data_IF_107532878911
#
_entry.id   IF_107532878911
#
_cell.length_a   1.000
_cell.length_b   1.000
_cell.length_c   1.000
_cell.angle_alpha   90.00
_cell.angle_beta   90.00
_cell.angle_gamma   90.00
#
_symmetry.space_group_name_H-M   'P 1'
#
loop_
_entity.id
_entity.type
_entity.pdbx_description
1 polymer ?
#
# COMPACT_ATOMS: atom_id res chain seq x y z
N UNK A 1 1.60 -42.62 13.03
CA UNK A 1 0.76 -42.95 13.86
C UNK A 1 -0.46 -42.77 13.10
N UNK A 2 -1.68 -43.24 12.76
CA UNK A 2 -2.42 -43.01 11.55
C UNK A 2 -3.52 -42.69 12.15
N UNK A 3 -4.62 -41.91 12.11
CA UNK A 3 -5.38 -41.23 12.78
C UNK A 3 -6.77 -41.77 12.24
N UNK A 4 -7.84 -42.40 12.43
CA UNK A 4 -9.06 -43.31 12.45
C UNK A 4 -10.03 -41.70 11.81
N UNK A 5 -10.76 -42.20 10.46
CA UNK A 5 -11.26 -41.45 9.98
C UNK A 5 -12.86 -42.05 10.96
N UNK A 6 -13.15 -40.87 11.33
CA UNK A 6 -15.31 -41.15 12.21
C UNK A 6 -15.73 -41.45 10.89
N UNK A 7 -16.87 -42.85 11.59
CA UNK A 7 -17.77 -43.47 10.21
C UNK A 7 -18.77 -42.32 10.19
N UNK A 8 -19.27 -42.61 8.71
CA UNK A 8 -20.31 -41.76 7.72
C UNK A 8 -21.60 -42.12 8.64
N UNK A 9 -22.78 -41.28 8.87
CA UNK A 9 -24.20 -41.31 9.17
C UNK A 9 -24.63 -41.87 7.72
N UNK A 10 -25.64 -42.99 7.40
CA UNK A 10 -25.93 -43.74 6.37
C UNK A 10 -27.68 -42.96 6.61
N UNK A 11 -28.07 -41.87 6.34
CA UNK A 11 -29.29 -40.97 6.46
C UNK A 11 -29.64 -39.85 5.05
N UNK A 12 -28.66 -39.34 4.56
CA UNK A 12 -28.81 -38.10 3.65
C UNK A 12 -28.98 -38.30 2.62
N UNK A 13 -30.40 -38.01 1.69
CA UNK A 13 -30.07 -38.30 0.77
C UNK A 13 -29.85 -37.24 -0.53
N UNK A 14 -28.99 -37.90 -2.03
CA UNK A 14 -28.15 -36.87 -2.71
C UNK A 14 -28.96 -35.32 -2.98
N UNK A 15 -28.43 -34.47 -3.22
CA UNK A 15 -28.90 -32.74 -3.90
C UNK A 15 -28.41 -33.51 -5.59
N UNK A 16 -29.44 -33.15 -5.76
CA UNK A 16 -28.97 -33.62 -7.51
C UNK A 16 -28.33 -32.42 -8.06
N UNK A 17 -27.72 -33.15 -8.87
CA UNK A 17 -26.42 -31.96 -9.88
C UNK A 17 -27.50 -31.84 -11.17
N UNK A 18 -27.23 -30.46 -11.53
CA UNK A 18 -27.99 -30.54 -13.10
C UNK A 18 -26.92 -30.58 -14.20
N UNK A 19 -27.48 -31.11 -14.95
CA UNK A 19 -26.56 -32.03 -16.42
C UNK A 19 -26.24 -30.27 -17.17
N UNK A 20 -25.15 -30.64 -17.33
CA UNK A 20 -24.13 -29.55 -18.15
C UNK A 20 -24.81 -29.92 -19.92
N UNK A 21 -25.46 -28.85 -20.27
CA UNK A 21 -25.51 -29.42 -21.80
C UNK A 21 -24.47 -28.87 -22.88
N UNK A 22 -24.55 -29.91 -24.14
CA UNK A 22 -23.65 -29.72 -24.86
C UNK A 22 -23.58 -28.55 -25.75
N UNK A 23 -22.49 -27.67 -26.24
CA UNK A 23 -23.07 -26.71 -27.89
C UNK A 23 -23.34 -27.31 -28.60
N UNK A 24 -24.36 -27.15 -29.32
CA UNK A 24 -23.93 -27.61 -31.02
C UNK A 24 -22.89 -27.07 -31.85
N UNK A 25 -22.72 -27.41 -33.13
CA UNK A 25 -21.52 -26.89 -34.37
C UNK A 25 -22.14 -26.15 -35.23
N UNK A 26 -21.79 -24.72 -35.81
CA UNK A 26 -21.73 -24.28 -36.93
C UNK A 26 -22.90 -22.84 -37.02
N UNK A 27 -22.98 -22.01 -38.15
CA UNK A 27 -23.83 -21.33 -38.07
C UNK A 27 -23.19 -19.66 -38.75
N UNK A 28 -22.68 -19.93 -39.79
CA UNK A 28 -22.04 -19.02 -40.86
C UNK A 28 -23.44 -18.16 -41.04
N UNK A 29 -24.31 -17.04 -40.41
CA UNK A 29 -25.24 -16.04 -41.23
C UNK A 29 -25.09 -15.10 -41.06
N UNK A 30 -25.78 -14.05 -42.30
CA UNK A 30 -25.17 -13.25 -42.26
C UNK A 30 -27.03 -12.38 -41.83
N UNK A 31 -26.74 -11.18 -40.68
CA UNK A 31 -28.20 -10.51 -40.26
C UNK A 31 -28.53 -9.32 -41.42
N UNK A 32 -29.96 -9.87 -42.11
CA UNK A 32 -30.84 -9.21 -42.65
C UNK A 32 -31.41 -7.78 -41.80
N UNK A 33 -31.07 -6.50 -42.75
CA UNK A 33 -31.83 -5.39 -42.26
C UNK A 33 -33.49 -5.57 -41.80
N UNK A 34 -33.74 -5.37 -40.68
CA UNK A 34 -35.12 -5.07 -40.17
C UNK A 34 -35.23 -3.57 -39.05
N UNK A 35 -36.17 -2.81 -39.98
CA UNK A 35 -36.42 -1.24 -39.16
C UNK A 35 -37.24 -1.56 -38.05
N UNK A 36 -36.49 -0.74 -36.81
CA UNK A 36 -37.62 -0.71 -35.90
C UNK A 36 -38.63 0.75 -35.81
N UNK A 37 -40.00 1.02 -35.55
CA UNK A 37 -40.64 1.95 -35.87
C UNK A 37 -40.18 2.99 -34.28
N UNK A 38 -40.07 4.08 -34.41
CA UNK A 38 -39.72 4.69 -33.55
C UNK A 38 -41.20 5.23 -32.90
N UNK A 39 -41.23 5.07 -31.13
CA UNK A 39 -42.19 5.23 -30.82
C UNK A 39 -41.87 6.80 -30.43
N UNK A 40 -43.10 7.61 -30.39
CA UNK A 40 -43.20 9.16 -29.92
C UNK A 40 -42.96 9.35 -28.72
N UNK A 41 -41.73 10.24 -28.55
CA UNK A 41 -41.47 10.69 -26.76
C UNK A 41 -42.76 10.92 -26.58
N UNK A 42 -43.16 11.08 -25.34
CA UNK A 42 -44.19 11.91 -24.07
C UNK A 42 -43.46 12.84 -23.81
N UNK A 43 -43.80 13.75 -23.45
CA UNK A 43 -43.13 15.09 -23.64
C UNK A 43 -43.25 14.79 -21.81
N UNK A 44 -42.07 14.99 -21.31
CA UNK A 44 -42.62 15.31 -19.74
C UNK A 44 -42.87 16.72 -19.22
N UNK A 45 -44.32 17.00 -19.23
CA UNK A 45 -44.67 18.12 -18.35
C UNK A 45 -44.12 18.30 -17.15
N UNK A 46 -43.23 19.51 -16.54
CA UNK A 46 -43.25 20.15 -15.24
C UNK A 46 -43.98 20.06 -14.34
N UNK A 47 -43.73 19.95 -13.30
CA UNK A 47 -44.74 20.21 -12.02
C UNK A 47 -44.93 21.86 -11.75
N UNK A 48 -46.34 21.57 -11.31
CA UNK A 48 -46.87 22.88 -11.38
C UNK A 48 -46.41 24.08 -10.76
N UNK A 49 -46.68 25.23 -11.16
CA UNK A 49 -46.30 27.02 -10.25
C UNK A 49 -46.81 26.77 -9.08
N UNK A 50 -46.41 26.95 -7.87
CA UNK A 50 -46.78 27.25 -6.43
C UNK A 50 -46.74 29.03 -6.63
N UNK A 51 -47.66 29.74 -6.19
CA UNK A 51 -48.47 31.05 -6.82
C UNK A 51 -47.88 32.01 -5.20
N UNK A 52 -47.19 33.07 -5.48
CA UNK A 52 -46.86 34.30 -4.56
C UNK A 52 -45.85 34.34 -3.81
N UNK A 53 -44.80 34.39 -3.78
CA UNK A 53 -43.62 35.50 -3.83
C UNK A 53 -43.11 36.49 -3.52
N UNK A 54 -42.51 37.81 -3.02
CA UNK A 54 -42.33 39.01 -3.27
C UNK A 54 -41.05 39.27 -3.97
N UNK A 55 -41.10 39.89 -4.80
CA UNK A 55 -39.88 40.02 -5.65
C UNK A 55 -38.04 40.81 -4.81
N UNK A 56 -37.37 39.62 -4.63
CA UNK A 56 -36.43 39.88 -4.20
C UNK A 56 -35.13 40.87 -4.69
N UNK A 57 -35.02 41.84 -4.99
CA UNK A 57 -33.87 43.00 -5.51
C UNK A 57 -32.40 42.74 -5.90
N UNK A 58 -32.00 42.80 -6.88
CA UNK A 58 -30.83 42.44 -6.80
C UNK A 58 -29.88 43.11 -6.49
N UNK A 59 -28.61 42.59 -5.67
CA UNK A 59 -27.51 43.36 -5.01
C UNK A 59 -26.32 43.63 -6.00
N UNK A 60 -26.19 44.82 -6.22
CA UNK A 60 -25.20 45.09 -7.21
C UNK A 60 -23.53 44.82 -7.13
N UNK A 61 -23.04 43.96 -8.44
CA UNK A 61 -21.96 43.36 -8.36
C UNK A 61 -20.64 44.61 -8.47
N UNK A 62 -20.13 44.30 -7.31
CA UNK A 62 -19.03 45.86 -7.36
C UNK A 62 -17.71 44.69 -7.78
N UNK A 63 -17.10 45.51 -8.22
CA UNK A 63 -15.58 44.69 -8.48
C UNK A 63 -14.48 45.14 -7.22
N UNK A 64 -13.40 44.48 -7.21
CA UNK A 64 -12.92 44.35 -6.32
C UNK A 64 -11.68 45.11 -6.58
N UNK A 65 -10.54 45.80 -6.03
CA UNK A 65 -9.72 46.80 -6.87
C UNK A 65 -8.18 45.57 -6.81
N UNK A 66 -7.84 46.00 -8.00
CA UNK A 66 -6.41 45.40 -8.24
C UNK A 66 -5.39 46.13 -7.07
N UNK A 67 -4.67 45.44 -6.30
CA UNK A 67 -3.78 45.56 -5.07
C UNK A 67 -2.52 45.13 -6.03
N UNK A 68 -1.64 45.40 -5.92
CA UNK A 68 -0.19 45.62 -6.57
C UNK A 68 0.87 44.17 -6.14
N UNK A 69 1.35 43.59 -6.83
CA UNK A 69 2.24 42.60 -6.58
C UNK A 69 3.42 42.56 -6.28
N UNK A 70 4.10 42.60 -4.82
CA UNK A 70 5.48 43.27 -4.87
C UNK A 70 6.64 42.49 -5.71
N UNK A 71 7.87 42.59 -6.23
CA UNK A 71 8.79 41.94 -6.83
C UNK A 71 9.43 41.05 -6.09
N UNK A 72 9.95 40.07 -7.14
CA UNK A 72 10.51 38.75 -6.65
C UNK A 72 11.81 38.82 -5.91
N UNK A 73 12.21 38.66 -4.74
CA UNK A 73 13.53 38.11 -4.16
C UNK A 73 14.41 37.05 -4.69
N UNK A 74 16.15 37.58 -5.14
CA UNK A 74 16.93 36.70 -6.26
C UNK A 74 17.40 35.93 -5.04
N UNK A 75 17.56 34.88 -4.49
CA UNK A 75 18.10 34.08 -4.12
C UNK A 75 19.64 33.52 -4.20
N UNK A 76 20.61 33.36 -3.86
CA UNK A 76 21.63 33.26 -4.30
C UNK A 76 21.98 31.76 -3.99
N UNK A 77 21.14 30.33 -4.85
CA UNK A 77 21.39 29.48 -4.63
C UNK A 77 22.67 28.71 -5.08
N UNK A 78 23.68 29.28 -5.73
CA UNK A 78 24.67 28.54 -6.57
C UNK A 78 25.98 28.23 -5.68
N UNK A 79 26.21 28.26 -4.44
CA UNK A 79 27.59 28.73 -4.17
C UNK A 79 27.42 27.25 -2.38
N UNK A 80 26.36 26.69 -2.50
CA UNK A 80 26.23 25.22 -1.26
C UNK A 80 26.65 23.97 -2.31
N UNK A 81 26.27 23.79 -3.49
CA UNK A 81 26.35 22.88 -4.26
C UNK A 81 27.93 21.88 -4.48
N UNK A 82 29.20 23.33 -4.75
CA UNK A 82 30.23 22.87 -4.55
C UNK A 82 30.85 22.67 -3.31
N UNK A 83 30.14 22.65 -2.35
CA UNK A 83 31.26 22.07 -0.79
C UNK A 83 31.10 20.39 -0.80
N UNK A 84 29.36 20.16 -0.96
CA UNK A 84 28.85 18.95 -0.73
C UNK A 84 29.27 17.50 -1.54
N UNK A 85 29.74 18.00 -2.97
CA UNK A 85 30.19 17.25 -3.92
C UNK A 85 31.88 16.65 -3.52
N UNK A 86 32.95 17.95 -3.00
CA UNK A 86 33.73 17.52 -2.25
C UNK A 86 34.18 16.34 -1.27
N UNK A 87 33.34 16.63 -0.02
CA UNK A 87 32.96 15.88 1.03
C UNK A 87 32.91 14.18 0.76
N UNK A 88 31.84 14.19 -0.43
CA UNK A 88 31.73 12.67 -0.67
C UNK A 88 32.68 11.66 -1.24
N UNK A 89 33.93 12.39 -1.58
CA UNK A 89 34.57 11.79 -2.83
C UNK A 89 36.04 11.02 -1.55
N UNK A 90 35.78 12.07 -0.43
CA UNK A 90 36.99 11.70 0.59
C UNK A 90 36.08 10.74 1.70
N UNK A 91 35.10 10.75 1.95
CA UNK A 91 34.44 9.22 2.62
C UNK A 91 34.59 8.03 1.91
N UNK A 92 34.38 8.01 0.73
CA UNK A 92 33.89 6.81 -0.46
C UNK A 92 35.46 6.12 -0.70
N UNK A 93 36.28 7.11 -0.89
CA UNK A 93 37.53 6.15 -0.93
C UNK A 93 38.43 5.42 0.48
N UNK A 94 37.95 5.94 1.59
CA UNK A 94 38.49 5.16 3.13
C UNK A 94 37.97 4.30 2.87
N UNK A 95 36.53 3.83 2.72
CA UNK A 95 35.87 2.93 3.05
C UNK A 95 36.10 1.45 2.25
N UNK A 96 36.40 1.83 1.00
CA UNK A 96 36.92 0.58 -0.72
C UNK A 96 37.59 0.21 -0.15
N UNK A 97 39.14 1.09 0.39
CA UNK A 97 40.26 0.39 0.68
C UNK A 97 39.84 -0.64 1.67
N UNK A 98 40.04 -0.61 2.83
CA UNK A 98 39.69 -1.57 3.93
C UNK A 98 38.83 -2.79 3.30
N UNK A 99 37.91 -2.86 2.77
CA UNK A 99 37.10 -4.23 2.72
C UNK A 99 38.08 -4.96 1.87
N UNK A 100 38.88 -4.24 0.73
CA UNK A 100 39.42 -5.42 -0.19
C UNK A 100 40.54 -6.14 0.04
N UNK A 101 41.63 -5.51 1.54
CA UNK A 101 42.46 -5.49 2.30
C UNK A 101 42.01 -7.26 3.12
N UNK A 102 40.85 -7.25 3.60
CA UNK A 102 39.86 -8.60 4.42
C UNK A 102 39.85 -9.24 3.63
N UNK A 103 40.03 -9.72 2.39
CA UNK A 103 39.32 -10.89 1.43
C UNK A 103 40.12 -11.41 0.61
N UNK A 104 41.74 -11.34 1.38
CA UNK A 104 42.73 -12.06 0.73
C UNK A 104 43.64 -12.53 1.23
N UNK A 105 43.57 -13.45 3.03
CA UNK A 105 44.20 -14.07 3.52
C UNK A 105 43.48 -15.70 3.56
N UNK A 106 43.92 -16.38 3.41
CA UNK A 106 43.62 -17.66 3.28
C UNK A 106 44.42 -18.48 4.52
N UNK A 107 44.02 -19.82 4.66
CA UNK A 107 44.63 -21.06 5.57
C UNK A 107 45.39 -20.85 6.59
N UNK A 108 45.56 -21.77 7.61
CA UNK A 108 45.71 -22.50 8.39
C UNK A 108 46.36 -22.28 10.10
N UNK A 109 45.91 -23.25 10.53
CA UNK A 109 46.36 -24.31 10.49
C UNK A 109 46.47 -25.38 12.31
N UNK A 110 45.58 -26.48 12.15
CA UNK A 110 45.34 -27.77 12.94
C UNK A 110 45.52 -27.55 14.67
N UNK A 111 44.57 -28.55 15.65
CA UNK A 111 44.94 -29.24 16.57
C UNK A 111 45.47 -29.22 17.81
N UNK A 112 45.14 -29.02 19.00
CA UNK A 112 44.96 -29.83 20.37
C UNK A 112 43.98 -29.80 21.05
N UNK A 113 43.68 -30.78 21.63
CA UNK A 113 42.82 -31.91 23.08
C UNK A 113 43.12 -30.76 24.05
N UNK A 114 41.72 -30.57 24.89
CA UNK A 114 41.82 -31.28 26.40
C UNK A 114 40.18 -31.11 27.06
N UNK A 115 40.34 -32.49 27.88
CA UNK A 115 38.83 -32.62 28.49
C UNK A 115 39.06 -32.11 29.48
N UNK A 116 37.37 -32.03 30.06
CA UNK A 116 36.77 -31.84 31.30
C UNK A 116 35.18 -32.15 31.51
N UNK A 117 34.73 -33.19 32.12
CA UNK A 117 33.62 -33.12 32.74
C UNK A 117 33.00 -32.55 33.87
N UNK A 118 31.90 -31.56 33.39
CA UNK A 118 31.40 -31.57 35.06
C UNK A 118 29.79 -31.15 34.36
N UNK A 119 29.24 -32.63 34.82
CA UNK A 119 27.77 -32.30 34.74
C UNK A 119 27.14 -31.66 36.46
N UNK A 120 26.29 -31.22 36.62
CA UNK A 120 25.37 -30.65 37.98
C UNK A 120 23.88 -31.26 37.16
N UNK A 121 23.05 -31.63 38.15
CA UNK A 121 21.23 -31.36 38.03
C UNK A 121 20.85 -30.41 38.14
N UNK A 122 19.58 -30.28 37.23
CA UNK A 122 18.05 -29.62 37.34
C UNK A 122 18.15 -28.61 39.03
N UNK A 123 17.45 -27.22 39.05
CA UNK A 123 16.45 -26.82 39.27
C UNK A 123 15.60 -25.75 38.71
N UNK A 124 14.79 -25.83 37.51
CA UNK A 124 13.32 -25.37 37.86
C UNK A 124 13.32 -23.61 37.81
N UNK A 125 12.00 -23.67 36.79
CA UNK A 125 10.93 -22.38 36.86
C UNK A 125 11.64 -21.22 36.72
N UNK A 126 11.98 -20.51 35.56
CA UNK A 126 12.13 -19.40 35.36
C UNK A 126 11.57 -19.04 33.50
N UNK A 127 9.86 -19.32 33.50
CA UNK A 127 9.38 -19.14 32.01
C UNK A 127 9.87 -17.82 31.85
N UNK A 128 10.85 -17.37 31.08
CA UNK A 128 10.46 -15.70 30.15
C UNK A 128 9.22 -15.70 29.38
N UNK A 129 8.54 -14.88 29.46
CA UNK A 129 7.30 -14.74 28.96
C UNK A 129 7.89 -14.75 27.51
N UNK A 130 7.21 -15.24 26.46
CA UNK A 130 7.70 -15.21 25.24
C UNK A 130 7.75 -13.82 24.78
N UNK A 131 9.44 -13.26 24.00
CA UNK A 131 9.18 -12.11 23.98
C UNK A 131 7.88 -11.97 22.27
N UNK A 132 7.32 -10.59 22.97
CA UNK A 132 6.45 -10.85 21.76
C UNK A 132 6.80 -10.17 20.80
N UNK A 133 7.33 -10.95 19.61
CA UNK A 133 7.66 -10.56 18.78
C UNK A 133 6.89 -9.79 17.64
N UNK A 134 7.10 -8.36 17.93
CA UNK A 134 6.41 -7.50 18.30
C UNK A 134 6.88 -6.47 16.21
N UNK A 135 6.58 -7.55 15.42
CA UNK A 135 6.58 -7.65 13.86
C UNK A 135 5.18 -7.72 13.60
N UNK A 136 4.42 -6.94 12.95
CA UNK A 136 3.04 -7.02 12.66
C UNK A 136 3.22 -8.45 11.86
N UNK A 137 2.24 -9.22 12.22
CA UNK A 137 2.35 -10.19 10.98
C UNK A 137 1.67 -9.85 9.70
N UNK A 138 1.37 -10.82 8.55
CA UNK A 138 0.89 -10.61 7.35
C UNK A 138 -0.44 -10.23 7.17
N UNK A 139 -1.20 -9.29 6.62
CA UNK A 139 -3.08 -9.20 6.60
C UNK A 139 -3.33 -10.54 6.41
N UNK A 140 -4.49 -10.87 6.86
CA UNK A 140 -5.29 -12.20 6.87
C UNK A 140 -6.46 -12.20 5.35
N UNK A 141 -6.57 -10.91 4.93
CA UNK A 141 -7.07 -10.12 3.55
C UNK A 141 -6.15 -9.80 2.80
N UNK A 142 -6.20 -9.92 1.58
CA UNK A 142 -5.41 -8.77 0.62
C UNK A 142 -6.36 -8.88 -0.87
N UNK A 143 -6.20 -7.67 -1.35
CA UNK A 143 -6.89 -7.48 -2.65
C UNK A 143 -5.79 -6.92 -3.40
N UNK A 144 -5.70 -6.93 -4.53
CA UNK A 144 -5.06 -6.24 -5.27
C UNK A 144 -5.44 -5.62 -6.72
N UNK A 145 -5.15 -4.86 -7.31
CA UNK A 145 -5.38 -4.35 -8.47
C UNK A 145 -4.35 -3.78 -9.43
N UNK A 146 -4.43 -4.71 -10.23
CA UNK A 146 -3.35 -4.25 -11.21
C UNK A 146 -3.31 -3.24 -12.26
N UNK A 147 -2.44 -2.32 -12.31
CA UNK A 147 -2.31 -1.32 -13.92
C UNK A 147 -3.23 -1.65 -14.90
N UNK A 148 -3.49 -0.06 -15.14
CA UNK A 148 -4.54 -0.35 -16.70
C UNK A 148 -4.20 1.23 -17.11
N UNK A 149 -4.51 1.45 -18.87
CA UNK A 149 -4.02 2.17 -19.63
C UNK A 149 -4.44 3.82 -18.78
N UNK A 150 -5.21 4.06 -17.73
CA UNK A 150 -5.50 4.92 -17.21
C UNK A 150 -3.97 5.44 -16.85
N UNK A 151 -3.07 4.91 -16.60
CA UNK A 151 -1.82 5.28 -15.84
C UNK A 151 -0.37 4.76 -16.99
N UNK A 152 -0.85 4.81 -18.23
CA UNK A 152 0.40 4.91 -19.05
C UNK A 152 1.38 5.35 -19.55
N UNK A 153 1.54 6.77 -19.12
CA UNK A 153 2.12 7.57 -18.74
C UNK A 153 2.86 7.43 -18.23
N UNK A 154 2.69 7.04 -16.59
CA UNK A 154 3.81 6.37 -15.28
C UNK A 154 4.12 5.14 -15.69
N UNK A 155 4.07 4.58 -16.75
CA UNK A 155 4.23 3.10 -17.02
C UNK A 155 5.96 2.65 -16.74
N UNK A 156 6.99 3.80 -16.85
CA UNK A 156 8.40 3.62 -16.32
C UNK A 156 8.93 4.56 -15.50
N UNK A 157 9.30 4.19 -14.38
CA UNK A 157 10.61 5.58 -14.24
C UNK A 157 11.02 6.54 -14.75
N UNK A 158 12.00 5.97 -15.81
CA UNK A 158 13.06 6.10 -16.57
C UNK A 158 12.13 7.43 -17.53
N UNK A 159 10.91 7.64 -17.96
CA UNK A 159 10.37 8.27 -18.06
C UNK A 159 9.67 9.67 -17.27
N UNK A 160 9.82 8.80 -16.15
CA UNK A 160 9.14 10.07 -14.71
C UNK A 160 10.43 10.51 -14.00
N UNK A 161 11.11 11.37 -14.57
CA UNK A 161 12.24 11.71 -13.82
C UNK A 161 12.20 12.55 -12.62
N UNK A 162 11.20 12.57 -12.33
CA UNK A 162 10.52 13.03 -10.67
C UNK A 162 11.02 12.50 -9.66
N UNK A 163 11.89 12.63 -8.47
CA UNK A 163 11.99 11.55 -7.40
C UNK A 163 10.54 12.18 -6.74
N UNK A 164 10.34 10.88 -6.26
CA UNK A 164 9.03 10.77 -5.14
C UNK A 164 9.39 10.93 -3.59
N UNK A 165 8.63 12.18 -3.33
CA UNK A 165 8.77 12.99 -1.76
C UNK A 165 7.22 13.23 -1.05
N UNK A 166 8.02 13.38 -0.02
CA UNK A 166 6.74 13.50 0.85
C UNK A 166 5.83 14.69 0.98
N UNK A 167 6.21 15.60 0.41
CA UNK A 167 5.91 17.10 0.20
C UNK A 167 5.07 17.02 -1.00
N UNK A 168 5.01 16.25 -2.06
CA UNK A 168 4.43 15.76 -3.17
C UNK A 168 3.03 14.93 -2.23
N UNK A 169 3.80 13.72 -1.74
CA UNK A 169 2.65 12.78 -1.72
C UNK A 169 2.01 13.36 -0.49
N UNK A 170 2.34 14.15 0.44
CA UNK A 170 1.43 15.38 1.18
C UNK A 170 1.58 16.73 1.35
N UNK A 171 1.60 16.87 -0.47
CA UNK A 171 1.11 18.12 -0.92
C UNK A 171 -0.44 18.19 -0.71
N UNK A 172 -1.16 17.47 -1.23
CA UNK A 172 -2.70 17.18 -0.79
C UNK A 172 -3.47 17.21 0.16
N UNK A 173 -4.39 18.14 0.62
CA UNK A 173 -4.97 18.16 1.89
C UNK A 173 -5.98 16.59 1.89
N UNK A 174 -6.81 15.66 1.01
CA UNK A 174 -6.81 14.88 1.05
C UNK A 174 -6.06 13.73 1.63
N UNK A 175 -4.86 13.91 1.07
CA UNK A 175 -3.53 12.62 1.43
C UNK A 175 -3.71 12.57 2.96
N UNK A 176 -3.78 14.08 3.33
CA UNK A 176 -4.17 14.06 4.66
C UNK A 176 -4.75 13.78 5.48
N UNK A 177 -5.85 14.19 4.89
CA UNK A 177 -7.54 13.79 5.79
C UNK A 177 -8.02 13.17 4.79
N UNK A 178 -8.16 11.91 4.22
CA UNK A 178 -9.38 11.15 3.89
C UNK A 178 -10.34 10.80 4.52
N UNK A 179 -11.32 11.43 3.84
CA UNK A 179 -12.79 10.99 4.31
C UNK A 179 -13.14 9.44 3.32
N UNK A 180 -13.76 8.22 3.57
CA UNK A 180 -14.36 7.16 3.66
C UNK A 180 -15.86 7.72 2.71
N UNK A 181 -16.00 7.49 1.62
CA UNK A 181 -17.18 7.91 0.79
C UNK A 181 -17.98 6.88 1.40
N UNK A 182 -17.87 5.80 2.17
CA UNK A 182 -18.94 4.50 1.91
C UNK A 182 -19.80 4.99 3.54
N UNK A 183 -18.92 5.45 4.41
CA UNK A 183 -19.35 5.59 5.80
C UNK A 183 -18.85 6.79 6.43
N UNK A 184 -18.36 7.91 5.93
CA UNK A 184 -18.28 8.83 6.48
C UNK A 184 -16.55 8.85 7.58
N UNK A 185 -15.77 8.10 7.24
CA UNK A 185 -14.69 7.58 8.54
C UNK A 185 -13.83 8.57 7.53
N UNK A 186 -13.07 9.32 8.95
CA UNK A 186 -12.10 10.24 8.23
C UNK A 186 -10.61 9.38 9.02
N UNK A 187 -9.67 9.36 7.67
CA UNK A 187 -8.39 9.01 8.01
C UNK A 187 -7.33 10.01 8.05
N UNK A 188 -6.82 10.47 9.31
CA UNK A 188 -5.44 11.53 9.42
C UNK A 188 -4.38 10.90 9.41
N UNK A 189 -3.34 11.19 8.34
CA UNK A 189 -1.79 10.64 8.63
C UNK A 189 -1.44 11.33 9.82
N UNK A 190 -0.19 10.68 10.61
CA UNK A 190 0.31 10.69 11.57
C UNK A 190 1.52 10.76 11.96
N UNK A 191 1.95 12.02 12.11
CA UNK A 191 3.26 12.56 12.26
C UNK A 191 3.81 13.08 10.44
N UNK A 192 5.06 13.26 9.97
CA UNK A 192 5.25 13.43 8.82
C UNK A 192 5.54 12.67 7.82
N UNK A 193 5.19 11.04 7.70
CA UNK A 193 5.42 10.14 7.01
C UNK A 193 7.10 10.01 7.13
N UNK A 194 7.39 9.10 6.44
CA UNK A 194 8.56 7.87 5.78
C UNK A 194 9.59 8.27 4.61
N UNK A 195 10.47 8.62 4.76
CA UNK A 195 11.03 8.38 2.56
C UNK A 195 12.05 7.05 3.07
N UNK A 196 11.83 6.21 2.53
CA UNK A 196 13.20 4.94 2.79
C UNK A 196 13.63 4.72 1.42
N UNK A 197 15.18 5.24 1.10
CA UNK A 197 16.00 4.92 -0.19
C UNK A 197 16.43 3.74 0.01
N UNK A 198 16.34 3.16 1.17
CA UNK A 198 16.62 1.59 1.51
C UNK A 198 15.30 1.17 1.65
N UNK A 199 14.84 0.28 0.31
CA UNK A 199 13.62 -0.06 0.13
C UNK A 199 13.70 -1.64 0.67
N UNK A 200 14.43 -2.38 0.80
CA UNK A 200 14.97 -3.99 1.50
C UNK A 200 14.48 -3.87 2.78
N UNK A 201 14.99 -2.86 3.67
CA UNK A 201 14.49 -2.62 4.92
C UNK A 201 13.17 -2.14 5.32
N UNK A 202 12.74 -1.99 4.33
CA UNK A 202 11.17 -1.57 4.52
C UNK A 202 10.44 -3.23 3.88
N UNK A 203 10.88 -3.91 3.87
CA UNK A 203 10.21 -5.35 3.69
C UNK A 203 10.23 -6.26 4.54
N UNK A 204 9.14 -7.33 5.05
CA UNK A 204 10.01 -8.52 5.52
C UNK A 204 9.96 -9.69 4.77
N UNK A 205 10.53 -10.46 5.03
CA UNK A 205 10.68 -12.10 4.03
C UNK A 205 11.93 -11.83 3.43
N UNK A 206 13.05 -12.96 3.57
CA UNK A 206 13.83 -12.74 1.78
C UNK A 206 13.70 -12.96 0.82
N UNK A 207 12.25 -13.84 0.66
CA UNK A 207 12.05 -14.09 -0.77
C UNK A 207 11.18 -12.29 -1.10
N UNK A 208 10.76 -11.89 -0.72
CA UNK A 208 9.98 -10.26 -0.91
C UNK A 208 11.22 -9.43 -1.23
N UNK A 209 12.34 -9.21 -0.08
CA UNK A 209 13.51 -8.55 -0.10
C UNK A 209 14.13 -8.95 -1.54
N UNK A 210 13.85 -10.09 -2.02
CA UNK A 210 14.77 -10.48 -2.80
C UNK A 210 14.40 -9.91 -4.65
N UNK A 211 12.76 -9.97 -4.50
CA UNK A 211 11.99 -9.76 -5.85
C UNK A 211 11.69 -8.48 -5.66
N UNK A 212 12.27 -7.02 -4.47
CA UNK A 212 11.60 -6.19 -4.42
C UNK A 212 13.00 -5.30 -5.51
N UNK A 213 14.33 -6.15 -4.91
CA UNK A 213 15.57 -5.79 -5.27
C UNK A 213 15.39 -6.16 -7.32
N UNK A 214 14.95 -7.29 -7.85
CA UNK A 214 15.00 -7.29 -9.33
C UNK A 214 13.87 -6.73 -9.49
N UNK A 215 12.60 -6.04 -9.07
CA UNK A 215 11.90 -5.28 -9.52
C UNK A 215 12.23 -3.57 -9.44
N UNK A 216 13.61 -3.43 -9.16
CA UNK A 216 14.75 -2.07 -9.43
C UNK A 216 13.76 -0.92 -8.04
N UNK A 217 13.51 -1.15 -6.97
CA UNK A 217 12.83 -0.48 -6.03
C UNK A 217 13.91 0.45 -6.14
N UNK A 218 13.43 2.14 -5.88
CA UNK A 218 14.11 3.13 -5.78
C UNK A 218 14.00 3.75 -4.47
N UNK A 219 12.51 4.07 -4.27
CA UNK A 219 12.08 4.34 -3.13
C UNK A 219 10.57 4.11 -2.23
N UNK A 220 10.75 4.19 -1.12
CA UNK A 220 9.22 4.10 -0.90
C UNK A 220 9.09 5.12 0.21
N UNK A 221 7.82 6.07 0.30
CA UNK A 221 7.01 6.44 1.00
C UNK A 221 6.23 5.69 2.18
N UNK A 222 6.68 5.49 3.15
CA UNK A 222 5.35 5.22 4.12
C UNK A 222 4.63 6.05 5.34
N UNK A 223 3.94 5.95 5.97
CA UNK A 223 3.25 6.70 6.75
C UNK A 223 1.47 5.84 7.36
N UNK A 224 1.30 6.18 8.58
CA UNK A 224 0.32 5.97 9.25
C UNK A 224 -1.04 6.84 9.77
N UNK A 225 -1.72 5.96 9.42
CA UNK A 225 -3.16 7.33 10.17
C UNK A 225 -4.01 6.20 10.72
N UNK A 226 -4.46 7.36 11.32
CA UNK A 226 -5.86 6.98 12.64
C UNK A 226 -7.46 7.53 12.26
N UNK A 227 -8.16 6.70 12.15
CA UNK A 227 -9.46 7.06 12.42
C UNK A 227 -9.82 8.06 13.23
N UNK A 228 -10.34 8.91 12.79
CA UNK A 228 -11.52 10.57 13.59
C UNK A 228 -11.82 9.98 15.04
N UNK A 229 -12.78 8.97 14.41
CA UNK A 229 -13.01 7.98 15.58
C UNK A 229 -12.33 7.13 16.38
N UNK A 230 -10.62 6.71 16.37
CA UNK A 230 -9.97 6.57 17.04
C UNK A 230 -10.01 4.84 16.94
N UNK A 231 -10.91 4.07 15.89
CA UNK A 231 -11.07 3.07 16.24
C UNK A 231 -10.17 1.79 15.07
N UNK A 232 -9.36 2.68 14.63
CA UNK A 232 -8.64 2.22 13.14
C UNK A 232 -7.11 2.71 13.34
N UNK A 233 -6.03 2.04 12.76
CA UNK A 233 -5.18 2.00 12.70
C UNK A 233 -4.57 1.71 11.21
N UNK A 234 -4.19 2.94 10.29
CA UNK A 234 -3.81 2.44 8.71
C UNK A 234 -2.56 2.49 8.98
N UNK A 235 -1.88 1.50 7.82
CA UNK A 235 -0.44 1.77 7.36
C UNK A 235 -0.05 2.16 5.80
N UNK A 236 0.20 2.89 5.63
CA UNK A 236 0.28 3.11 3.67
C UNK A 236 2.04 3.02 3.37
N UNK A 237 1.79 2.07 2.52
CA UNK A 237 3.01 2.15 1.76
C UNK A 237 3.13 2.59 0.46
N UNK A 238 3.89 3.46 -0.14
CA UNK A 238 4.39 3.50 -1.54
C UNK A 238 5.34 3.70 -2.33
N UNK A 239 5.78 2.49 -3.25
CA UNK A 239 6.84 2.28 -3.85
C UNK A 239 6.89 2.67 -5.28
N UNK A 240 8.30 3.13 -4.98
CA UNK A 240 8.87 3.55 -7.01
C UNK A 240 9.74 2.54 -7.30
N UNK A 241 8.89 1.63 -8.60
CA UNK A 241 9.74 0.72 -8.69
C UNK A 241 10.25 0.76 -10.28
N UNK A 242 11.12 0.10 -11.00
CA UNK A 242 11.22 0.56 -12.23
C UNK A 242 10.14 0.62 -13.67
N UNK A 243 9.53 -0.05 -13.48
CA UNK A 243 8.30 -0.37 -14.70
C UNK A 243 6.57 -1.11 -14.27
N UNK A 244 5.87 -0.75 -14.33
CA UNK A 244 4.57 -1.29 -14.69
C UNK A 244 4.54 -2.50 -14.83
N UNK A 245 5.38 -3.70 -15.39
CA UNK A 245 5.72 -5.29 -14.99
C UNK A 245 6.18 -5.42 -13.70
N UNK A 246 6.89 -4.56 -13.02
CA UNK A 246 7.63 -4.87 -11.83
C UNK A 246 6.71 -4.63 -11.02
N UNK A 247 5.54 -3.27 -10.72
CA UNK A 247 4.70 -3.37 -10.15
C UNK A 247 3.38 -4.23 -10.61
N UNK A 248 3.29 -4.85 -11.22
CA UNK A 248 2.16 -5.45 -11.79
C UNK A 248 2.83 -7.01 -10.63
N UNK A 249 3.81 -7.21 -10.96
CA UNK A 249 4.36 -8.77 -10.14
C UNK A 249 4.92 -8.57 -8.60
N UNK A 250 5.09 -7.16 -7.88
CA UNK A 250 5.10 -6.83 -6.84
C UNK A 250 3.75 -7.15 -6.61
N UNK A 251 2.65 -6.63 -6.92
CA UNK A 251 1.91 -6.58 -5.80
C UNK A 251 1.24 -8.39 -5.97
N UNK A 252 1.37 -9.04 -7.02
CA UNK A 252 1.26 -10.35 -6.65
C UNK A 252 2.12 -11.33 -5.41
N UNK A 253 3.46 -10.48 -5.41
CA UNK A 253 4.58 -10.94 -4.18
C UNK A 253 3.89 -10.86 -3.14
N UNK A 254 3.76 -9.83 -3.32
CA UNK A 254 2.65 -9.22 -1.49
C UNK A 254 1.60 -10.20 -1.23
N UNK A 255 0.84 -11.15 -1.71
CA UNK A 255 -0.40 -11.64 -1.61
C UNK A 255 0.48 -12.60 -0.50
N UNK A 256 -0.54 -12.70 0.67
CA UNK A 256 -0.05 -13.48 1.96
C UNK A 256 0.13 -14.61 1.46
N UNK A 257 -0.68 -15.23 0.35
CA UNK A 257 -0.86 -17.08 -0.12
C UNK A 257 0.60 -17.00 -0.80
N UNK A 258 1.43 -16.26 -1.06
CA UNK A 258 3.42 -16.40 -1.73
C UNK A 258 3.65 -16.64 -0.89
N UNK A 259 3.45 -16.12 0.39
CA UNK A 259 4.37 -16.05 1.72
C UNK A 259 5.63 -16.00 0.89
N UNK A 260 6.42 -14.92 0.63
CA UNK A 260 7.08 -13.99 0.32
C UNK A 260 7.33 -13.24 1.44
N UNK A 261 6.50 -12.27 1.98
CA UNK A 261 6.96 -11.30 2.75
C UNK A 261 5.46 -10.31 3.57
N UNK A 262 5.82 -9.47 3.83
CA UNK A 262 5.30 -7.93 3.81
C UNK A 262 5.86 -7.09 3.83
N UNK A 263 4.77 -5.56 3.21
CA UNK A 263 5.64 -4.00 4.02
C UNK A 263 5.89 -4.21 5.36
N UNK A 264 6.66 -3.31 5.84
CA UNK A 264 7.05 -3.08 7.11
C UNK A 264 6.26 -1.68 8.05
N UNK A 265 5.56 -1.76 9.03
CA UNK A 265 4.75 -0.91 9.30
C UNK A 265 5.29 0.94 9.73
N UNK A 266 5.12 1.69 9.65
CA UNK A 266 5.61 2.96 10.77
C UNK A 266 5.26 2.75 12.05
N UNK A 267 5.96 2.71 13.13
CA UNK A 267 6.22 2.72 14.23
C UNK A 267 5.85 4.38 14.60
N UNK A 268 5.39 4.26 15.94
CA UNK A 268 4.77 5.94 16.18
C UNK A 268 4.20 5.38 17.76
N UNK A 269 3.77 6.38 18.67
CA UNK A 269 2.68 6.64 19.86
C UNK A 269 1.59 6.23 19.35
N UNK A 270 0.63 5.43 20.57
CA UNK A 270 -0.25 5.12 20.64
C UNK A 270 -1.33 6.18 20.30
N UNK A 271 -2.31 5.00 19.20
CA UNK A 271 -2.76 3.81 18.73
C UNK A 271 -1.63 3.01 17.65
N UNK A 272 -0.90 4.25 17.26
CA UNK A 272 0.18 3.43 16.06
C UNK A 272 0.81 1.91 16.50
N UNK A 273 1.39 2.47 18.18
CA UNK A 273 1.95 0.92 18.72
C UNK A 273 1.64 -0.24 19.05
N UNK A 274 0.06 0.01 18.69
CA UNK A 274 -0.48 -1.49 18.75
C UNK A 274 -0.75 -1.89 17.31
N UNK A 275 -0.57 -1.34 16.19
CA UNK A 275 -0.46 -1.92 14.89
C UNK A 275 0.10 -3.33 14.44
N UNK A 276 -0.86 -4.36 14.35
CA UNK A 276 -0.64 -5.63 14.12
C UNK A 276 -0.85 -6.47 15.05
N UNK A 277 -1.51 -6.25 16.45
CA UNK A 277 -1.77 -7.28 17.19
C UNK A 277 -2.71 -7.71 17.48
N UNK A 278 -3.85 -7.12 16.21
CA UNK A 278 -5.11 -7.47 16.01
C UNK A 278 -5.31 -8.60 14.50
N UNK A 279 -6.20 -8.85 13.78
CA UNK A 279 -6.50 -9.38 12.87
C UNK A 279 -6.10 -7.96 11.95
N UNK A 280 -5.63 -7.79 10.55
CA UNK A 280 -5.15 -7.39 9.97
C UNK A 280 -5.99 -7.36 8.39
N UNK A 281 -6.03 -6.58 7.22
CA UNK A 281 -6.18 -6.89 5.76
C UNK A 281 -5.69 -5.80 5.68
N UNK A 282 -5.45 -6.12 3.92
CA UNK A 282 -4.96 -4.52 2.93
C UNK A 282 -5.58 -4.67 1.64
N UNK A 283 -4.89 -4.02 1.10
CA UNK A 283 -5.47 -3.57 -0.40
C UNK A 283 -4.38 -3.05 -1.06
N UNK A 284 -3.69 -3.50 -1.97
CA UNK A 284 -2.82 -2.66 -3.03
C UNK A 284 -3.58 -2.00 -5.00
N UNK A 285 -2.95 -1.19 -5.14
CA UNK A 285 -2.86 -1.26 -6.78
C UNK A 285 -1.44 -0.75 -7.24
N UNK A 286 -1.51 -1.09 -8.42
CA UNK A 286 -0.46 -0.90 -9.18
C UNK A 286 -0.95 0.15 -10.26
N UNK A 287 -0.16 1.53 -10.53
CA UNK A 287 -0.28 2.80 -10.75
C UNK A 287 0.73 3.23 -12.05
N UNK A 288 1.18 2.56 -12.75
CA UNK A 288 2.37 2.81 -13.79
C UNK A 288 3.24 1.65 -13.16
N UNK A 289 4.67 2.82 -12.92
CA UNK A 289 5.53 1.83 -11.97
C UNK A 289 5.59 2.27 -10.68
N UNK A 290 4.23 3.04 -9.66
CA UNK A 290 4.01 2.82 -8.68
C UNK A 290 3.15 1.50 -8.14
N UNK A 291 3.25 1.27 -6.86
CA UNK A 291 2.55 0.47 -5.58
C UNK A 291 2.26 0.72 -4.51
N UNK A 292 0.84 1.21 -5.01
CA UNK A 292 0.19 2.04 -3.28
C UNK A 292 -0.46 0.92 -2.85
N UNK A 293 -0.15 0.77 -1.14
CA UNK A 293 -0.49 -0.05 -0.54
C UNK A 293 -1.60 0.14 0.72
N UNK A 294 -2.53 -0.24 1.02
CA UNK A 294 -3.61 0.67 2.04
C UNK A 294 -3.48 -0.41 3.23
N UNK A 295 -3.25 -0.92 4.70
CA UNK A 295 -3.43 -2.06 5.27
C UNK A 295 -3.89 -1.18 6.60
N UNK A 296 -5.15 -1.94 6.84
CA UNK A 296 -5.35 -1.38 8.53
C UNK A 296 -5.68 -3.01 9.47
N UNK A 297 -5.85 -2.48 10.58
CA UNK A 297 -6.47 -2.47 11.78
C UNK A 297 -6.87 -2.14 12.76
N UNK A 298 -7.39 -2.68 13.65
CA UNK A 298 -8.00 -2.19 15.14
C UNK A 298 -7.15 -1.48 16.27
N UNK A 299 -7.46 0.01 16.09
CA UNK A 299 -6.39 0.61 17.07
C UNK A 299 -6.52 0.21 18.49
N UNK A 300 -7.63 -0.69 19.26
CA UNK A 300 -7.92 -1.25 20.39
C UNK A 300 -6.64 -2.53 20.52
N UNK A 301 -6.43 -3.10 19.37
CA UNK A 301 -5.38 -4.24 18.55
C UNK A 301 -6.33 -5.34 19.43
N UNK A 302 -7.95 -5.05 19.73
CA UNK A 302 -8.57 -6.40 19.89
C UNK A 302 -9.01 -7.20 18.15
N UNK A 303 -9.20 -8.42 18.65
CA UNK A 303 -9.51 -9.27 17.37
C UNK A 303 -10.99 -8.73 16.88
N UNK A 304 -10.95 -8.08 15.63
CA UNK A 304 -11.99 -8.02 14.50
C UNK A 304 -12.34 -9.45 13.98
N UNK A 305 -13.18 -9.56 13.21
CA UNK A 305 -13.48 -10.76 12.50
C UNK A 305 -12.56 -11.83 11.94
N UNK A 306 -12.45 -12.80 11.84
CA UNK A 306 -11.23 -13.83 11.96
C UNK A 306 -11.30 -13.75 10.51
N UNK A 307 -11.94 -13.47 9.48
CA UNK A 307 -11.79 -13.05 8.17
C UNK A 307 -11.08 -11.44 7.53
N UNK A 308 -11.29 -10.66 8.39
CA UNK A 308 -10.57 -9.40 8.55
C UNK A 308 -11.92 -8.66 7.39
N UNK A 309 -12.86 -9.40 7.16
CA UNK A 309 -13.86 -8.54 6.77
C UNK A 309 -13.75 -7.04 6.91
N UNK A 310 -14.06 -6.56 8.89
CA UNK A 310 -14.16 -5.19 8.69
C UNK A 310 -13.07 -4.55 8.78
N UNK A 311 -11.66 -5.17 8.17
CA UNK A 311 -10.52 -4.25 7.40
C UNK A 311 -10.58 -3.93 6.41
N UNK A 312 -11.57 -4.40 5.44
CA UNK A 312 -11.54 -3.83 4.02
C UNK A 312 -11.81 -2.56 3.73
N UNK A 313 -12.83 -1.73 4.17
CA UNK A 313 -12.97 -0.37 4.04
C UNK A 313 -12.03 0.64 4.43
N UNK A 314 -11.61 0.43 6.03
CA UNK A 314 -10.63 1.04 6.52
C UNK A 314 -9.01 0.97 5.01
N UNK A 315 -8.99 -0.35 4.92
CA UNK A 315 -7.62 -0.27 4.11
C UNK A 315 -8.01 -0.02 2.91
N UNK A 316 -8.80 -0.29 2.26
CA UNK A 316 -9.22 0.48 1.07
C UNK A 316 -8.99 2.33 0.89
N UNK A 317 -9.91 2.76 1.93
CA UNK A 317 -9.54 4.25 1.97
C UNK A 317 -8.27 4.77 2.39
N UNK A 318 -7.09 3.62 3.13
CA UNK A 318 -5.67 4.47 3.26
C UNK A 318 -5.06 4.41 2.03
N UNK A 319 -5.53 3.19 0.93
CA UNK A 319 -4.99 2.85 -0.07
C UNK A 319 -5.68 4.20 -1.06
N UNK A 320 -6.49 4.65 -0.90
CA UNK A 320 -7.44 5.87 -1.65
C UNK A 320 -6.44 7.55 -1.35
N UNK A 321 -6.08 7.62 0.31
CA UNK A 321 -5.50 8.25 0.24
C UNK A 321 -3.76 8.27 -0.01
N UNK A 322 -3.46 7.60 0.41
CA UNK A 322 -2.02 6.97 -0.91
C UNK A 322 -1.89 7.48 -2.09
N UNK A 323 -2.93 7.15 -2.71
CA UNK A 323 -3.36 7.38 -4.14
C UNK A 323 -3.01 8.70 -4.99
N UNK A 324 -3.72 9.94 -3.93
CA UNK A 324 -3.86 11.04 -4.18
C UNK A 324 -2.86 12.07 -5.02
N UNK A 325 -1.35 11.52 -4.42
CA UNK A 325 -0.07 11.83 -5.15
C UNK A 325 -0.52 11.92 -6.88
N UNK A 326 -0.75 11.10 -7.49
CA UNK A 326 -0.68 10.12 -8.27
C UNK A 326 -1.73 11.38 -9.24
N UNK A 327 -2.42 11.99 -9.31
CA UNK A 327 -3.41 13.09 -9.81
C UNK A 327 -3.04 14.01 -10.36
N UNK A 328 -1.99 14.88 -9.19
CA UNK A 328 -1.13 15.71 -9.34
C UNK A 328 0.43 15.54 -10.30
N UNK A 329 0.69 13.96 -10.34
CA UNK A 329 1.80 13.60 -11.50
C UNK A 329 1.54 13.60 -13.12
N UNK A 330 1.80 14.67 -13.86
CA UNK A 330 2.24 14.84 -14.75
C UNK A 330 3.83 14.34 -15.49
#
# INVERSE_FOLDING_TARGET
>A
MSYPYPPMDPGQPPSGGQPWGTPPPGGYGTPPGGGYPQSPISGWQGPETLPGGPPMGQPPMGQPPMGQFPPPKKSSAGLITLAIVGALILVGGVLGGAYYLAASGGSDGDTASSSASATPRSSSSGGAPPAASSGAGKPVTYNSMKSWSLWDSLNTASKDSKPLTLDEVFADPEAKSYKDSSDNTVFNVQGTGRLDTNCVGTVSGSALQTALQGYGCTQVVRAAYVSADQKWVGQMAIFNLKDVTSANAFIDDLDPKANKGFFLPVTGPSPVDKFGTSTTGAESGAYGHFVVVGWAGRADGGHGDSYGIDTISPSSTVLQAGKQFLFHRH
#
